data_IF_652164068014
#
_entry.id   IF_652164068014
#
_cell.length_a   1.000
_cell.length_b   1.000
_cell.length_c   1.000
_cell.angle_alpha   90.00
_cell.angle_beta   90.00
_cell.angle_gamma   90.00
#
_symmetry.space_group_name_H-M   'P 1'
#
loop_
_entity.id
_entity.type
_entity.pdbx_description
1 polymer ?
#
# COMPACT_ATOMS: atom_id res chain seq x y z
N UNK A 1 6.67 -3.90 -2.47
CA UNK A 1 6.05 -4.51 -1.27
C UNK A 1 6.68 -3.99 0.22
N UNK A 2 7.59 -2.43 0.06
CA UNK A 2 7.94 -1.92 1.65
C UNK A 2 7.26 -1.79 2.45
N UNK A 3 5.98 -1.00 1.84
CA UNK A 3 4.95 -0.41 2.96
C UNK A 3 4.41 -1.40 3.64
N UNK A 4 3.83 -2.36 3.02
CA UNK A 4 3.42 -3.58 3.68
C UNK A 4 4.40 -3.94 4.85
N UNK A 5 6.15 -4.11 4.84
CA UNK A 5 6.63 -4.56 5.82
C UNK A 5 6.91 -3.65 6.76
N UNK A 6 6.73 -2.63 6.48
CA UNK A 6 7.17 -1.13 7.62
C UNK A 6 5.55 -1.28 8.55
N UNK A 7 4.29 -1.69 8.10
CA UNK A 7 3.28 -1.61 8.28
C UNK A 7 3.59 -2.83 9.33
N UNK A 8 4.24 -3.94 8.98
CA UNK A 8 4.54 -5.42 9.73
C UNK A 8 5.38 -5.20 11.00
N UNK A 9 6.49 -4.44 10.66
CA UNK A 9 7.18 -3.82 11.67
C UNK A 9 6.90 -3.08 12.97
N UNK A 10 5.94 -2.14 12.15
CA UNK A 10 5.60 -1.36 13.29
C UNK A 10 4.06 -1.84 14.08
N UNK A 11 3.69 -2.89 13.63
CA UNK A 11 2.72 -3.52 14.49
C UNK A 11 3.09 -4.53 15.28
N UNK A 12 4.10 -5.15 14.74
CA UNK A 12 5.00 -6.32 15.63
C UNK A 12 5.49 -4.99 17.10
N UNK A 13 5.94 -4.34 16.98
CA UNK A 13 6.38 -3.13 18.26
C UNK A 13 5.20 -3.03 19.06
N UNK A 14 4.19 -2.82 18.47
CA UNK A 14 2.70 -2.71 19.47
C UNK A 14 2.43 -4.04 20.03
N UNK A 15 2.15 -4.76 19.12
CA UNK A 15 1.54 -6.64 19.24
C UNK A 15 2.67 -7.70 18.73
N UNK A 16 3.33 -8.33 19.09
CA UNK A 16 3.89 -9.06 19.11
C UNK A 16 3.07 -10.37 18.22
N UNK A 17 1.99 -10.59 18.43
CA UNK A 17 1.11 -11.19 18.15
C UNK A 17 0.23 -11.36 16.33
N UNK A 18 0.16 -10.05 16.25
CA UNK A 18 -0.30 -9.22 14.77
C UNK A 18 0.74 -9.32 13.43
N UNK A 19 -0.02 -10.16 13.23
CA UNK A 19 0.57 -10.65 11.39
C UNK A 19 -0.25 -9.88 10.07
N UNK A 20 0.17 -8.67 10.21
CA UNK A 20 -0.15 -7.42 9.13
C UNK A 20 0.18 -7.72 7.90
N UNK A 21 1.14 -8.26 7.68
CA UNK A 21 1.76 -8.36 6.28
C UNK A 21 1.33 -8.96 4.91
N UNK A 22 0.45 -10.21 5.55
CA UNK A 22 -0.40 -10.93 4.49
C UNK A 22 -2.08 -10.15 4.13
N UNK A 23 -2.16 -9.13 5.12
CA UNK A 23 -3.87 -8.51 5.06
C UNK A 23 -3.05 -7.03 4.44
N UNK A 24 -1.75 -6.42 4.70
CA UNK A 24 -1.51 -5.03 4.18
C UNK A 24 -0.75 -5.31 2.84
N UNK A 25 -0.57 -6.58 2.57
CA UNK A 25 -0.25 -6.81 0.67
C UNK A 25 -1.38 -5.91 0.09
N UNK A 26 -2.52 -6.20 0.26
CA UNK A 26 -3.58 -5.99 -0.16
C UNK A 26 -3.63 -4.30 -0.76
N UNK A 27 -4.12 -3.73 0.29
CA UNK A 27 -3.55 -2.08 -0.12
C UNK A 27 -2.33 -1.49 -0.43
N UNK A 28 -1.48 -2.29 -0.36
CA UNK A 28 0.06 -1.68 -1.53
C UNK A 28 0.01 -2.05 -2.47
N UNK A 29 -0.51 -2.92 -3.48
CA UNK A 29 -0.91 -3.24 -4.37
C UNK A 29 -1.98 -2.36 -4.95
N UNK A 30 -3.33 -2.23 -4.53
CA UNK A 30 -4.01 -1.38 -4.71
C UNK A 30 -3.69 0.44 -4.75
N UNK A 31 -3.19 1.01 -4.13
CA UNK A 31 -1.77 1.79 -4.35
C UNK A 31 -1.12 2.20 -5.29
N UNK A 32 -0.85 1.08 -6.34
CA UNK A 32 0.00 1.12 -7.64
C UNK A 32 -0.87 1.25 -8.34
N UNK A 33 -1.81 0.69 -8.52
CA UNK A 33 -3.27 1.15 -9.65
C UNK A 33 -3.70 2.22 -9.21
N UNK A 34 -4.13 2.38 -8.17
CA UNK A 34 -5.00 3.79 -7.71
C UNK A 34 -4.13 4.68 -8.48
N UNK A 35 -2.92 5.02 -7.88
CA UNK A 35 -1.83 5.81 -8.60
C UNK A 35 -1.64 5.74 -10.36
N UNK A 36 -1.73 4.58 -10.93
CA UNK A 36 -1.85 4.63 -12.53
C UNK A 36 -2.89 5.07 -12.89
N UNK A 37 -3.81 4.68 -12.44
CA UNK A 37 -5.32 5.50 -12.78
C UNK A 37 -5.27 6.94 -12.41
N UNK A 38 -5.16 7.76 -11.45
CA UNK A 38 -4.59 9.11 -11.63
C UNK A 38 -3.81 9.72 -11.80
N UNK A 39 -2.97 9.39 -12.61
CA UNK A 39 -1.80 9.48 -13.10
C UNK A 39 -2.75 9.61 -15.29
N UNK A 40 -2.91 8.57 -15.46
CA UNK A 40 -4.04 8.36 -16.66
C UNK A 40 -5.00 9.07 -16.46
N UNK A 41 -5.61 9.99 -15.38
CA UNK A 41 -6.83 10.36 -15.60
C UNK A 41 -6.63 12.08 -15.52
N UNK A 42 -5.01 12.49 -14.74
CA UNK A 42 -4.80 14.05 -14.98
C UNK A 42 -4.36 14.31 -16.42
N UNK A 43 -2.99 13.28 -17.15
CA UNK A 43 -2.56 12.87 -18.44
C UNK A 43 -4.23 13.13 -19.35
N UNK A 44 -5.37 12.38 -19.01
CA UNK A 44 -6.17 13.06 -20.29
C UNK A 44 -7.10 14.35 -20.25
N UNK A 45 -6.85 15.19 -19.02
CA UNK A 45 -7.50 16.57 -18.47
C UNK A 45 -6.19 17.53 -18.70
N UNK A 46 -5.11 16.97 -18.66
CA UNK A 46 -4.20 17.96 -18.59
C UNK A 46 -2.86 18.58 -19.90
N UNK A 47 -2.92 17.05 -20.52
CA UNK A 47 -2.29 16.57 -21.46
C UNK A 47 -2.66 16.99 -22.95
#
# INVERSE_FOLDING_TARGET
>A
PMAARVSQEVGAQENPNNYLLMHAMGPNVAGVIGSAIAAGILLSLLG
#
